data_IF_525085732865
#
_entry.id   IF_525085732865
#
_cell.length_a   1.000
_cell.length_b   1.000
_cell.length_c   1.000
_cell.angle_alpha   90.00
_cell.angle_beta   90.00
_cell.angle_gamma   90.00
#
_symmetry.space_group_name_H-M   'P 1'
#
loop_
_entity.id
_entity.type
_entity.pdbx_description
1 polymer ?
#
# COMPACT_ATOMS: atom_id res chain seq x y z
N UNK A 1 -14.02 -5.00 8.38
CA UNK A 1 -13.51 -3.60 8.77
C UNK A 1 -13.77 -2.37 7.69
N UNK A 2 -13.81 -1.18 7.75
CA UNK A 2 -14.21 -0.07 6.37
C UNK A 2 -12.35 0.24 6.31
N UNK A 3 -11.98 -0.40 5.09
CA UNK A 3 -10.98 0.63 4.73
C UNK A 3 -10.52 1.76 4.91
N UNK A 4 -11.09 2.64 3.57
CA UNK A 4 -11.31 3.96 4.30
C UNK A 4 -11.22 4.61 5.76
N UNK A 5 -12.10 3.89 6.72
CA UNK A 5 -11.88 4.86 7.72
C UNK A 5 -10.17 4.19 8.31
N UNK A 6 -9.57 2.91 8.09
CA UNK A 6 -8.53 2.48 8.23
C UNK A 6 -7.07 3.46 7.63
N UNK A 7 -7.56 4.04 6.33
CA UNK A 7 -6.65 5.16 5.83
C UNK A 7 -6.49 6.01 6.44
N UNK A 8 -7.97 6.74 6.70
CA UNK A 8 -8.13 7.80 7.76
C UNK A 8 -7.67 7.94 8.85
N UNK A 9 -7.36 6.73 9.62
CA UNK A 9 -6.29 6.43 11.04
C UNK A 9 -5.29 6.88 10.94
N UNK A 10 -4.39 6.06 9.33
CA UNK A 10 -3.39 5.97 9.71
C UNK A 10 -2.54 7.35 9.48
N UNK A 11 -2.69 8.43 9.08
CA UNK A 11 -2.58 9.51 8.89
C UNK A 11 -1.51 9.88 8.42
N UNK A 12 -1.96 9.43 6.53
CA UNK A 12 -1.22 10.09 5.12
C UNK A 12 -0.97 11.14 4.88
N UNK A 13 0.28 11.28 4.75
CA UNK A 13 0.31 12.90 4.05
C UNK A 13 -0.28 13.63 3.03
N UNK A 14 -0.97 15.42 3.72
CA UNK A 14 -1.84 15.38 2.61
C UNK A 14 -1.75 15.27 0.92
N UNK A 15 -2.56 15.40 0.17
CA UNK A 15 -2.23 14.69 -1.92
C UNK A 15 -2.24 13.49 -1.32
N UNK A 16 -2.03 12.41 -0.14
CA UNK A 16 -1.89 11.33 -0.59
C UNK A 16 -3.15 10.37 -0.67
N UNK A 17 -3.51 9.78 -1.92
CA UNK A 17 -4.84 9.02 -2.30
C UNK A 17 -4.04 7.36 -2.20
N UNK A 18 -4.83 6.39 -1.20
CA UNK A 18 -4.78 5.22 -1.15
C UNK A 18 -5.84 4.58 -1.48
N UNK A 19 -5.55 3.23 -2.53
CA UNK A 19 -6.45 2.92 -2.67
C UNK A 19 -6.05 1.17 -2.99
N UNK A 20 -6.58 0.40 -3.00
CA UNK A 20 -6.82 -1.06 -2.77
C UNK A 20 -7.50 -1.76 -4.11
N UNK A 21 -6.95 -2.73 -4.78
CA UNK A 21 -7.36 -3.92 -5.67
C UNK A 21 -6.88 -5.59 -5.52
N UNK A 22 -8.07 -6.26 -6.06
CA UNK A 22 -7.39 -7.73 -5.88
C UNK A 22 -5.87 -7.79 -7.13
N UNK A 23 -5.45 -8.93 -6.63
CA UNK A 23 -4.42 -9.18 -7.34
C UNK A 23 -4.80 -10.98 -7.62
N UNK A 24 -3.38 -11.36 -8.37
CA UNK A 24 -3.22 -12.63 -8.58
C UNK A 24 -2.62 -13.22 -6.84
N UNK A 25 -2.92 -13.98 -6.03
CA UNK A 25 -2.12 -14.43 -4.76
C UNK A 25 -2.51 -13.27 -3.74
N UNK A 26 -3.35 -12.11 -3.97
CA UNK A 26 -3.35 -11.49 -2.33
C UNK A 26 -4.20 -10.26 -3.07
N UNK A 27 -4.00 -9.24 -2.33
CA UNK A 27 -4.16 -7.68 -2.42
C UNK A 27 -2.91 -6.62 -2.57
N UNK A 28 -3.35 -5.80 -3.68
CA UNK A 28 -2.58 -5.15 -3.67
C UNK A 28 -2.80 -3.63 -3.19
N UNK A 29 -2.03 -2.74 -2.43
CA UNK A 29 -2.51 -1.57 -1.54
C UNK A 29 -1.40 -0.66 -2.37
N UNK A 30 -2.24 0.72 -2.78
CA UNK A 30 -1.10 1.92 -3.76
C UNK A 30 -1.53 3.02 -2.92
N UNK A 31 0.02 3.61 -3.24
CA UNK A 31 -0.21 5.18 -2.57
C UNK A 31 0.17 5.58 -3.64
N UNK A 32 -0.24 6.75 -3.50
CA UNK A 32 -0.53 8.11 -5.16
C UNK A 32 -0.59 9.35 -4.85
N UNK A 33 0.16 10.05 -5.18
CA UNK A 33 0.05 11.63 -5.69
C UNK A 33 0.51 12.01 -6.77
N UNK A 34 0.51 13.48 -7.35
CA UNK A 34 0.66 13.91 -8.79
C UNK A 34 1.83 13.63 -9.26
N UNK A 35 2.09 13.00 -10.12
CA UNK A 35 3.32 11.75 -11.16
C UNK A 35 4.02 11.03 -9.79
N UNK A 36 3.42 10.53 -8.97
CA UNK A 36 4.31 9.45 -8.41
C UNK A 36 3.58 8.70 -7.60
N UNK A 37 4.00 7.18 -7.58
CA UNK A 37 3.31 6.14 -6.79
C UNK A 37 4.33 4.85 -6.54
N UNK A 38 3.50 4.48 -5.20
CA UNK A 38 4.17 3.16 -4.74
C UNK A 38 2.84 2.31 -4.43
N UNK A 39 3.05 1.00 -5.07
CA UNK A 39 2.56 -0.53 -4.33
C UNK A 39 3.30 -1.26 -3.97
N UNK A 40 2.04 -1.97 -2.69
CA UNK A 40 2.94 -3.05 -1.97
C UNK A 40 1.67 -4.05 -2.15
N UNK A 41 2.28 -5.28 -2.69
CA UNK A 41 1.39 -6.79 -2.68
C UNK A 41 1.45 -7.51 -1.34
N UNK A 42 0.16 -7.60 -0.47
CA UNK A 42 0.19 -8.37 0.42
C UNK A 42 -0.55 -9.72 -0.16
N UNK A 43 0.50 -10.61 0.20
CA UNK A 43 0.19 -12.07 -0.43
C UNK A 43 -1.00 -12.89 0.48
N UNK A 44 -1.81 -13.58 0.26
CA UNK A 44 -2.75 -14.86 1.44
C UNK A 44 -1.96 -15.06 1.84
N UNK A 45 -1.10 -15.54 1.82
CA UNK A 45 0.08 -16.70 2.32
C UNK A 45 0.59 -15.81 3.55
N UNK A 46 0.83 -14.35 3.72
CA UNK A 46 1.25 -13.64 4.39
C UNK A 46 0.08 -13.53 5.85
N UNK A 47 -1.17 -13.09 4.96
CA UNK A 47 -2.49 -13.13 5.68
C UNK A 47 -2.76 -14.45 6.49
N UNK A 48 -2.51 -15.35 6.16
CA UNK A 48 -2.86 -16.36 6.74
C UNK A 48 -1.33 -17.13 7.58
N UNK A 49 -0.31 -16.41 7.67
CA UNK A 49 0.72 -16.72 8.48
C UNK A 49 0.54 -15.84 9.62
N UNK A 50 0.48 -14.53 9.44
CA UNK A 50 0.98 -13.25 10.53
C UNK A 50 -1.02 -12.65 10.69
N UNK A 51 -1.92 -13.10 10.05
CA UNK A 51 -3.17 -12.19 9.78
C UNK A 51 -3.64 -11.22 9.71
N UNK A 52 -4.57 -10.75 9.39
CA UNK A 52 -5.17 -9.71 8.30
C UNK A 52 -5.33 -8.89 9.20
N UNK A 53 -5.42 -8.50 10.48
CA UNK A 53 -5.31 -7.38 10.89
C UNK A 53 -3.60 -6.48 11.02
N UNK A 54 -2.92 -7.65 11.49
CA UNK A 54 -1.08 -7.21 12.11
C UNK A 54 -0.75 -7.00 10.16
N UNK A 55 -1.06 -7.73 9.47
CA UNK A 55 -0.73 -7.63 8.24
C UNK A 55 -1.02 -6.67 7.77
N UNK A 56 -2.31 -5.93 7.41
CA UNK A 56 -3.24 -4.55 7.26
C UNK A 56 -2.15 -3.67 7.92
N UNK A 57 -1.92 -3.68 9.22
CA UNK A 57 -1.51 -2.22 9.27
C UNK A 57 -0.21 -2.49 9.52
N UNK A 58 0.83 -3.52 8.94
CA UNK A 58 2.26 -2.94 8.13
C UNK A 58 2.03 -2.72 7.13
N UNK A 59 1.34 -3.15 6.53
CA UNK A 59 1.20 -2.45 4.94
C UNK A 59 1.16 -1.12 5.17
N UNK A 60 -0.38 -0.60 5.41
CA UNK A 60 -0.95 1.12 5.73
C UNK A 60 0.69 1.70 6.15
N UNK A 61 1.22 1.17 7.45
CA UNK A 61 2.68 2.09 7.96
C UNK A 61 3.89 2.22 6.95
N UNK A 62 3.51 1.07 6.28
CA UNK A 62 4.76 1.59 4.87
C UNK A 62 4.74 2.05 3.78
N UNK A 63 3.37 2.28 3.78
CA UNK A 63 2.34 3.20 2.44
C UNK A 63 3.04 4.55 3.18
N UNK A 64 2.58 4.91 4.67
CA UNK A 64 2.61 5.97 4.97
C UNK A 64 4.04 6.34 5.29
N UNK A 65 5.12 5.51 5.22
CA UNK A 65 6.37 6.09 5.62
C UNK A 65 6.67 6.10 4.27
N UNK A 66 6.56 5.56 3.00
CA UNK A 66 7.38 5.71 1.58
C UNK A 66 6.43 7.21 1.05
N UNK A 67 5.34 7.59 1.80
CA UNK A 67 5.15 9.22 1.57
C UNK A 67 4.98 10.21 1.92
N UNK A 68 5.67 10.02 3.46
CA UNK A 68 6.52 10.79 3.97
C UNK A 68 8.06 11.05 3.52
N UNK A 69 8.48 9.80 3.20
CA UNK A 69 10.08 9.74 2.35
C UNK A 69 10.05 10.82 1.09
N UNK A 70 8.59 10.49 0.10
CA UNK A 70 8.04 11.40 -1.05
C UNK A 70 8.32 10.12 -1.47
N UNK A 71 6.94 9.40 -2.51
CA UNK A 71 6.54 8.83 -3.20
C UNK A 71 7.67 8.94 -4.02
N UNK A 72 8.23 7.62 -5.11
CA UNK A 72 8.71 7.44 -6.27
C UNK A 72 8.13 8.00 -7.41
N UNK A 73 9.04 9.06 -8.46
CA UNK A 73 8.45 9.36 -9.53
C UNK A 73 7.55 8.22 -10.28
N UNK A 74 7.02 8.89 -11.26
CA UNK A 74 6.25 7.57 -12.06
C UNK A 74 6.57 8.31 -13.93
N UNK A 75 7.60 6.85 -14.51
CA UNK A 75 7.60 7.54 -15.90
C UNK A 75 6.43 7.59 -16.68
N UNK A 76 6.34 8.07 -17.70
CA UNK A 76 5.64 8.31 -18.48
C UNK A 76 4.58 6.44 -18.87
N UNK A 77 3.55 6.55 -19.08
CA UNK A 77 3.12 5.37 -19.06
C UNK A 77 2.60 4.11 -18.00
N UNK A 78 3.49 4.92 -16.73
CA UNK A 78 3.77 4.37 -15.69
C UNK A 78 2.75 4.60 -14.66
N UNK A 79 2.17 3.86 -14.04
CA UNK A 79 0.79 3.97 -12.79
C UNK A 79 1.76 3.81 -11.57
N UNK A 80 2.58 3.16 -11.07
CA UNK A 80 3.07 2.50 -10.29
C UNK A 80 4.83 2.18 -9.80
N UNK A 81 5.72 2.29 -8.72
CA UNK A 81 6.52 1.92 -8.58
C UNK A 81 6.25 0.55 -7.72
N UNK A 82 6.23 -0.78 -7.56
CA UNK A 82 5.74 -1.81 -6.94
C UNK A 82 7.11 -2.43 -6.39
N UNK A 83 6.67 -3.11 -4.84
CA UNK A 83 7.86 -3.84 -4.12
C UNK A 83 6.40 -4.89 -4.10
N UNK A 84 7.29 -6.22 -4.18
CA UNK A 84 6.29 -7.16 -3.15
C UNK A 84 6.92 -7.59 -1.99
N UNK A 85 5.60 -7.33 -0.66
CA UNK A 85 6.06 -8.10 0.63
C UNK A 85 6.03 -9.15 0.45
N UNK A 86 7.10 -10.43 0.32
CA UNK A 86 7.13 -11.54 0.37
C UNK A 86 7.10 -11.95 2.48
N UNK A 87 6.73 -12.51 2.15
CA UNK A 87 6.91 -13.15 4.13
C UNK A 87 8.01 -13.58 4.08
N UNK A 88 8.92 -13.38 4.56
CA UNK A 88 10.21 -13.99 5.21
C UNK A 88 10.30 -15.31 5.98
#
# INVERSE_FOLDING_TARGET
MDFPDLVAREGFPPGTQVTTFAAPGGRVFRAAQPGRGFELLLTDEAVEMYGEGPTLALVLGRLREAAEAGLPPLEPGQTCVRQTFVGD
#
